data_IF_440572507374
#
_entry.id   IF_440572507374
#
_cell.length_a   1.000
_cell.length_b   1.000
_cell.length_c   1.000
_cell.angle_alpha   90.00
_cell.angle_beta   90.00
_cell.angle_gamma   90.00
#
_symmetry.space_group_name_H-M   'P 1'
#
loop_
_entity.id
_entity.type
_entity.pdbx_description
1 polymer ?
#
# COMPACT_ATOMS: atom_id res chain seq x y z
N UNK A 1 -4.85 14.38 -8.27
CA UNK A 1 -5.47 13.19 -8.06
C UNK A 1 -6.25 12.59 -7.09
N UNK A 2 -7.14 11.77 -7.31
CA UNK A 2 -8.08 11.44 -5.92
C UNK A 2 -7.87 9.99 -5.47
N UNK A 3 -8.32 9.77 -4.60
CA UNK A 3 -8.74 8.65 -3.93
C UNK A 3 -8.51 7.19 -4.54
N UNK A 4 -9.85 7.13 -5.66
CA UNK A 4 -10.32 6.41 -7.13
C UNK A 4 -9.66 5.99 -7.85
N UNK A 5 -8.68 7.50 -8.26
CA UNK A 5 -7.91 6.89 -9.65
C UNK A 5 -6.06 6.16 -9.08
N UNK A 6 -5.77 6.96 -7.82
CA UNK A 6 -4.45 6.53 -6.80
C UNK A 6 -5.07 4.63 -7.18
N UNK A 7 -6.08 4.36 -6.28
CA UNK A 7 -6.28 2.78 -6.27
C UNK A 7 -6.66 2.59 -7.29
N UNK A 8 -6.84 2.88 -8.27
CA UNK A 8 -6.88 2.09 -10.03
C UNK A 8 -5.42 1.51 -10.12
N UNK A 9 -4.44 3.06 -10.22
CA UNK A 9 -3.45 2.72 -10.74
C UNK A 9 -2.37 1.66 -9.64
N UNK A 10 -2.54 1.64 -8.48
CA UNK A 10 -1.77 0.88 -7.41
C UNK A 10 -2.58 -0.80 -7.82
N UNK A 11 -3.97 -1.06 -8.10
CA UNK A 11 -4.26 -2.23 -8.20
C UNK A 11 -3.33 -2.75 -9.80
N UNK A 12 -3.78 -1.95 -10.76
CA UNK A 12 -3.29 -2.22 -11.86
C UNK A 12 -1.46 -2.68 -12.11
N UNK A 13 -0.84 -1.58 -11.11
CA UNK A 13 0.10 -1.84 -11.08
C UNK A 13 0.92 -2.82 -10.20
N UNK A 14 -0.12 -3.50 -9.22
CA UNK A 14 0.13 -4.84 -8.29
C UNK A 14 -0.14 -5.88 -9.40
N UNK A 15 -1.02 -6.17 -9.91
CA UNK A 15 -1.70 -6.82 -10.71
C UNK A 15 -0.45 -7.12 -11.63
N UNK A 16 0.10 -6.28 -12.55
CA UNK A 16 1.19 -6.37 -13.05
C UNK A 16 2.49 -7.21 -12.76
N UNK A 17 2.64 -6.55 -11.82
CA UNK A 17 3.86 -7.05 -10.84
C UNK A 17 3.82 -8.38 -10.00
N UNK A 18 2.97 -8.63 -10.25
CA UNK A 18 2.34 -10.43 -9.66
C UNK A 18 2.73 -11.25 -10.62
N UNK A 19 2.34 -10.70 -11.59
CA UNK A 19 2.31 -11.09 -13.30
C UNK A 19 3.49 -11.69 -13.58
N UNK A 20 4.74 -10.48 -13.22
CA UNK A 20 6.46 -10.33 -13.56
C UNK A 20 6.73 -11.17 -12.42
N UNK A 21 6.83 -11.03 -11.55
CA UNK A 21 7.14 -11.71 -10.33
C UNK A 21 7.04 -13.43 -9.80
N UNK A 22 5.97 -13.38 -10.04
CA UNK A 22 5.02 -14.60 -9.17
C UNK A 22 5.00 -14.77 -7.98
N UNK A 23 4.49 -15.53 -6.95
CA UNK A 23 4.54 -15.86 -5.66
C UNK A 23 5.67 -16.31 -4.96
N UNK A 24 5.88 -16.14 -3.53
CA UNK A 24 7.07 -16.43 -2.84
C UNK A 24 8.22 -15.69 -2.42
N UNK A 25 8.19 -14.65 -3.06
CA UNK A 25 9.66 -13.43 -2.52
C UNK A 25 8.70 -13.29 -1.32
N UNK A 26 9.91 -12.75 -0.51
CA UNK A 26 9.73 -11.79 0.42
C UNK A 26 8.79 -10.57 0.22
N UNK A 27 7.70 -10.03 1.04
CA UNK A 27 7.45 -8.90 1.21
C UNK A 27 7.84 -7.51 0.76
N UNK A 28 9.17 -7.53 1.27
CA UNK A 28 9.89 -6.48 0.90
C UNK A 28 10.17 -5.94 -0.76
N UNK A 29 10.60 -7.32 -1.14
CA UNK A 29 11.18 -7.30 -2.76
C UNK A 29 9.76 -6.79 -3.24
N UNK A 30 8.66 -6.74 -3.17
CA UNK A 30 7.19 -6.69 -3.46
C UNK A 30 6.59 -5.15 -3.48
N UNK A 31 7.22 -4.87 -2.11
CA UNK A 31 6.79 -3.08 -1.59
C UNK A 31 8.16 -2.61 -2.18
N UNK A 32 9.30 -2.55 -2.38
CA UNK A 32 10.09 -1.70 -2.86
C UNK A 32 10.15 -1.79 -4.35
N UNK A 33 9.58 -3.05 -5.42
CA UNK A 33 9.37 -2.87 -6.87
C UNK A 33 7.91 -2.30 -7.49
N UNK A 34 6.68 -2.45 -6.12
CA UNK A 34 5.53 -1.66 -6.30
C UNK A 34 5.71 -0.23 -6.12
N UNK A 35 6.40 -0.12 -4.65
CA UNK A 35 6.90 1.53 -4.66
C UNK A 35 7.45 2.14 -6.07
N UNK A 36 8.78 1.32 -6.84
CA UNK A 36 9.39 2.33 -7.74
C UNK A 36 8.23 2.34 -9.22
N UNK A 37 7.33 1.19 -9.15
CA UNK A 37 6.78 1.07 -10.15
C UNK A 37 5.88 2.46 -10.15
N UNK A 38 5.02 2.30 -9.10
CA UNK A 38 4.09 3.87 -8.91
C UNK A 38 4.67 5.12 -8.93
N UNK A 39 6.25 5.08 -8.48
CA UNK A 39 7.02 6.43 -9.18
C UNK A 39 7.07 6.53 -10.15
N UNK A 40 7.61 5.69 -11.04
CA UNK A 40 7.46 6.23 -12.12
C UNK A 40 6.17 6.30 -13.40
N UNK A 41 4.95 6.01 -12.49
CA UNK A 41 3.49 6.64 -12.67
C UNK A 41 3.54 8.48 -12.25
N UNK A 42 4.75 8.52 -11.60
CA UNK A 42 4.46 10.50 -11.17
C UNK A 42 3.57 10.05 -9.94
N UNK A 43 3.83 9.05 -9.14
CA UNK A 43 2.87 9.31 -7.70
C UNK A 43 4.31 9.37 -6.56
N UNK A 44 3.56 9.85 -5.57
CA UNK A 44 4.67 10.10 -4.49
C UNK A 44 4.47 8.95 -3.48
N UNK A 45 5.15 8.52 -3.20
CA UNK A 45 5.26 6.90 -2.34
C UNK A 45 6.74 6.93 -1.14
N UNK A 46 5.94 7.17 0.46
CA UNK A 46 6.39 6.99 1.70
C UNK A 46 6.57 5.32 1.74
N UNK A 47 7.45 5.01 1.91
CA UNK A 47 7.54 3.58 2.41
C UNK A 47 8.11 3.37 4.31
N UNK A 48 7.24 2.63 4.69
CA UNK A 48 7.61 1.97 6.07
C UNK A 48 7.33 3.47 7.02
N UNK A 49 5.97 4.20 6.99
CA UNK A 49 5.61 4.99 7.65
C UNK A 49 4.94 4.67 8.91
N UNK A 50 5.62 4.99 9.72
CA UNK A 50 4.69 4.79 11.77
C UNK A 50 3.32 5.86 12.10
N UNK A 51 2.83 5.50 11.92
CA UNK A 51 1.67 6.17 12.26
C UNK A 51 0.95 6.56 13.65
N UNK A 52 1.38 7.57 14.36
CA UNK A 52 0.64 7.79 15.74
C UNK A 52 -0.75 7.13 16.06
N UNK A 53 -0.90 6.83 17.17
CA UNK A 53 -2.36 6.98 17.74
C UNK A 53 -2.54 6.85 19.10
N UNK A 54 -3.91 7.84 19.39
CA UNK A 54 -4.07 7.93 20.47
C UNK A 54 -5.03 7.28 21.33
N UNK A 55 -5.28 6.36 22.55
CA UNK A 55 -6.18 6.16 23.12
C UNK A 55 -5.96 6.71 24.41
N UNK A 56 -7.51 6.68 24.93
CA UNK A 56 -7.66 7.74 26.65
C UNK A 56 -6.49 8.29 27.32
N UNK A 57 -6.19 9.27 26.31
CA UNK A 57 -5.09 10.29 26.53
C UNK A 57 -3.63 10.01 26.56
N UNK A 58 -3.65 8.66 25.87
CA UNK A 58 -2.14 8.08 25.96
C UNK A 58 -1.55 8.13 24.38
N UNK A 59 -0.59 8.40 24.26
CA UNK A 59 -0.11 8.92 22.75
C UNK A 59 0.89 7.64 22.74
N UNK A 60 0.73 6.69 21.43
CA UNK A 60 1.78 5.99 20.95
C UNK A 60 2.09 6.51 20.05
N UNK A 61 3.38 6.79 19.79
CA UNK A 61 3.92 7.13 19.04
C UNK A 61 3.96 6.48 17.42
N UNK A 62 3.89 5.15 17.42
CA UNK A 62 3.57 4.23 16.45
C UNK A 62 2.80 3.59 17.03
N UNK A 63 1.29 3.90 16.54
CA UNK A 63 0.20 2.84 16.89
C UNK A 63 0.13 1.13 15.71
N UNK A 64 0.93 1.69 14.50
CA UNK A 64 0.92 0.80 13.60
C UNK A 64 2.29 1.06 12.65
N UNK A 65 2.58 0.46 11.80
CA UNK A 65 3.42 0.96 10.59
C UNK A 65 2.78 1.20 9.60
N UNK A 66 2.36 2.10 7.98
CA UNK A 66 2.06 1.58 6.77
C UNK A 66 3.07 1.31 5.66
N UNK A 67 3.17 0.43 5.41
CA UNK A 67 3.88 -0.39 4.05
C UNK A 67 3.79 0.87 3.13
N UNK A 68 3.34 1.84 2.88
CA UNK A 68 3.53 2.47 1.57
C UNK A 68 1.86 3.13 1.83
N UNK A 69 2.81 4.98 1.80
CA UNK A 69 1.49 6.32 1.56
C UNK A 69 1.53 6.72 0.31
N UNK A 70 0.72 6.83 -0.19
CA UNK A 70 0.77 7.18 -2.12
C UNK A 70 0.03 8.50 -1.81
N UNK A 71 0.79 10.14 -1.95
CA UNK A 71 -0.01 11.03 -2.20
C UNK A 71 -0.49 11.73 -1.02
N UNK A 72 -0.50 11.08 0.30
CA UNK A 72 -0.82 11.68 1.45
C UNK A 72 -2.05 11.10 1.48
N UNK A 73 -2.74 10.14 0.51
CA UNK A 73 -3.91 10.11 0.25
C UNK A 73 -4.60 8.64 0.52
N UNK A 74 -3.53 7.63 0.29
CA UNK A 74 -3.98 6.31 0.17
C UNK A 74 -2.46 5.93 1.24
N UNK A 75 -3.60 4.66 1.71
CA UNK A 75 -2.48 3.77 3.01
C UNK A 75 -2.84 2.41 2.31
N UNK A 76 -1.59 1.79 1.86
CA UNK A 76 -1.62 0.53 1.45
C UNK A 76 -0.55 -0.40 2.28
N UNK A 77 -1.37 -1.86 2.85
CA UNK A 77 -0.63 -2.63 3.28
C UNK A 77 -0.56 -4.08 2.24
N UNK A 78 0.83 -4.40 2.04
CA UNK A 78 1.16 -5.20 1.19
C UNK A 78 0.75 -6.85 1.97
N UNK A 79 0.22 -7.76 1.47
CA UNK A 79 0.24 -9.36 2.23
C UNK A 79 1.07 -10.14 0.78
N UNK A 80 1.10 -10.98 1.65
CA UNK A 80 1.95 -12.56 0.73
C UNK A 80 0.67 -13.39 -0.03
N UNK A 81 -0.19 -13.11 -1.10
CA UNK A 81 -0.97 -13.70 -2.06
C UNK A 81 -0.10 -14.38 -2.86
N UNK A 82 -1.16 -15.05 -3.51
CA UNK A 82 -0.42 -16.10 -4.56
C UNK A 82 -1.24 -15.46 -5.69
N UNK A 83 -2.76 -14.90 -5.21
CA UNK A 83 -3.25 -13.69 -6.48
C UNK A 83 -3.92 -12.33 -6.21
N UNK A 84 -4.53 -11.85 -6.64
CA UNK A 84 -4.98 -10.19 -6.23
C UNK A 84 -6.47 -10.27 -5.85
N UNK A 85 -6.84 -11.27 -4.46
CA UNK A 85 -8.64 -11.54 -4.31
C UNK A 85 -9.47 -10.25 -4.43
N UNK A 86 -10.17 -10.04 -5.10
CA UNK A 86 -11.34 -9.10 -4.67
C UNK A 86 -11.37 -8.65 -3.13
N UNK A 87 -11.34 -9.62 -2.55
CA UNK A 87 -11.14 -9.13 -1.25
C UNK A 87 -9.97 -8.32 -0.31
N UNK A 88 -8.91 -8.31 -1.35
CA UNK A 88 -7.90 -7.28 -0.63
C UNK A 88 -7.98 -6.07 -1.64
N UNK A 89 -8.55 -6.28 -2.42
CA UNK A 89 -9.36 -4.71 -3.41
C UNK A 89 -10.14 -4.00 -2.47
N UNK A 90 -10.68 -4.96 -1.69
CA UNK A 90 -11.79 -4.06 -0.64
C UNK A 90 -11.14 -3.30 0.65
N UNK A 91 -9.84 -4.37 0.93
CA UNK A 91 -8.53 -4.00 1.95
C UNK A 91 -8.08 -2.25 1.53
N UNK A 92 -7.48 -2.53 0.44
CA UNK A 92 -7.04 -1.30 -0.26
C UNK A 92 -8.19 -0.09 -0.20
N UNK A 93 -9.02 -0.21 -0.39
CA UNK A 93 -10.47 0.70 -0.31
C UNK A 93 -10.68 1.08 1.41
N UNK A 94 -10.62 -0.04 1.77
CA UNK A 94 -10.82 0.53 3.56
C UNK A 94 -10.06 1.63 3.76
N UNK A 95 -8.80 0.74 4.08
CA UNK A 95 -7.22 1.83 3.88
C UNK A 95 -7.49 3.15 3.18
N UNK A 96 -7.93 3.55 2.01
CA UNK A 96 -7.89 4.73 1.54
C UNK A 96 -8.73 5.57 2.44
N UNK A 97 -9.68 5.49 3.46
CA UNK A 97 -10.65 6.31 4.13
C UNK A 97 -10.11 6.51 5.80
N UNK A 98 -8.72 6.28 6.08
CA UNK A 98 -8.16 6.42 7.13
C UNK A 98 -7.26 7.91 7.25
#
# INVERSE_FOLDING_TARGET
MNENQISKIVVDAAVKLHMDLGPGLLESVYETALAHLLRKKGLICERQVPIPFEYDDILFDEGFRADIIINNLVILELKSVEAIAPVHRKQIQTYLRL
#
